data_IF_226071087238
#
_entry.id   IF_226071087238
#
_cell.length_a   1.000
_cell.length_b   1.000
_cell.length_c   1.000
_cell.angle_alpha   90.00
_cell.angle_beta   90.00
_cell.angle_gamma   90.00
#
_symmetry.space_group_name_H-M   'P 1'
#
loop_
_entity.id
_entity.type
_entity.pdbx_description
1 polymer ?
#
# COMPACT_ATOMS: atom_id res chain seq x y z
N UNK A 1 1.72 -18.75 -37.10
CA UNK A 1 1.30 -17.88 -36.12
C UNK A 1 2.47 -17.97 -35.27
N UNK A 2 2.79 -16.00 -35.31
CA UNK A 2 4.07 -15.67 -34.02
C UNK A 2 2.65 -15.33 -33.14
N UNK A 3 3.18 -15.49 -31.83
CA UNK A 3 1.84 -14.61 -30.68
C UNK A 3 2.73 -13.51 -30.31
N UNK A 4 2.10 -12.44 -31.10
CA UNK A 4 2.90 -11.41 -30.20
C UNK A 4 2.46 -11.28 -28.77
N UNK A 5 3.78 -11.27 -28.05
CA UNK A 5 3.53 -10.76 -26.63
C UNK A 5 3.42 -9.75 -26.44
N UNK A 6 2.13 -9.22 -25.51
CA UNK A 6 1.67 -8.36 -25.46
C UNK A 6 2.99 -6.82 -24.84
N UNK A 7 2.97 -5.96 -25.39
CA UNK A 7 3.93 -5.29 -24.30
C UNK A 7 3.85 -5.09 -22.98
N UNK A 8 4.08 -4.82 -22.02
CA UNK A 8 3.97 -4.52 -20.65
C UNK A 8 2.78 -3.24 -20.55
N UNK A 9 2.29 -3.49 -20.05
CA UNK A 9 0.96 -2.09 -19.56
C UNK A 9 2.46 -1.24 -19.24
N UNK A 10 2.35 -0.03 -19.43
CA UNK A 10 2.93 1.66 -18.68
C UNK A 10 2.78 1.39 -17.40
N UNK A 11 4.03 1.65 -16.26
CA UNK A 11 4.13 1.19 -15.07
C UNK A 11 2.99 2.51 -14.79
N UNK A 12 2.85 3.47 -14.99
CA UNK A 12 1.46 4.57 -15.07
C UNK A 12 0.07 4.21 -14.85
N UNK A 13 -0.22 2.66 -14.96
CA UNK A 13 -1.51 2.07 -14.98
C UNK A 13 -1.59 1.80 -13.28
N UNK A 14 -0.96 2.30 -12.40
CA UNK A 14 -1.32 1.88 -10.91
C UNK A 14 -0.24 3.03 -10.31
N UNK A 15 -1.51 3.51 -9.69
CA UNK A 15 -0.94 4.57 -8.39
C UNK A 15 0.57 4.16 -7.83
N UNK A 16 0.96 5.03 -7.40
CA UNK A 16 1.99 4.71 -5.97
C UNK A 16 1.66 4.01 -5.06
N UNK A 17 2.34 3.35 -4.17
CA UNK A 17 2.15 3.23 -2.60
C UNK A 17 2.06 4.46 -1.96
N UNK A 18 3.15 5.30 -2.03
CA UNK A 18 3.64 5.99 -0.99
C UNK A 18 4.02 7.57 -1.56
N UNK A 19 3.47 8.66 -1.55
CA UNK A 19 3.83 9.77 -1.85
C UNK A 19 4.63 10.51 -0.55
N UNK A 20 5.60 11.26 -1.02
CA UNK A 20 6.29 11.87 0.34
C UNK A 20 6.53 13.24 0.06
N UNK A 21 6.02 13.92 0.65
CA UNK A 21 6.24 15.67 0.24
C UNK A 21 7.46 15.94 1.21
N UNK A 22 8.13 16.76 0.64
CA UNK A 22 9.45 17.39 1.23
C UNK A 22 9.67 18.76 0.54
N UNK A 23 10.40 19.61 1.87
CA UNK A 23 10.95 20.54 1.02
C UNK A 23 12.67 20.57 0.47
N UNK A 24 13.31 19.72 1.17
CA UNK A 24 14.83 19.21 0.45
C UNK A 24 14.77 18.00 -0.13
N UNK A 25 15.04 17.64 -1.33
CA UNK A 25 15.06 16.16 -2.16
C UNK A 25 16.73 15.41 -1.54
N UNK A 26 16.65 13.95 -0.80
CA UNK A 26 17.23 13.29 -0.09
C UNK A 26 18.60 13.16 -1.59
N UNK A 27 19.69 12.89 -1.72
CA UNK A 27 20.62 11.96 -2.72
C UNK A 27 20.08 10.17 -3.01
N UNK A 28 20.40 9.68 -4.00
CA UNK A 28 20.53 8.39 -3.89
C UNK A 28 21.82 7.72 -2.89
N UNK A 29 22.69 8.41 -2.91
CA UNK A 29 23.86 8.20 -1.96
C UNK A 29 23.26 8.57 -0.15
N UNK A 30 22.60 9.40 0.43
CA UNK A 30 22.67 9.28 1.41
C UNK A 30 20.55 8.73 1.54
N UNK A 31 20.58 8.04 0.71
CA UNK A 31 19.50 6.79 0.76
C UNK A 31 20.03 5.47 1.09
N UNK A 32 20.82 5.09 0.05
CA UNK A 32 21.68 3.66 -0.08
C UNK A 32 22.59 3.76 1.62
N UNK A 33 23.13 4.71 1.76
CA UNK A 33 23.73 4.93 2.97
C UNK A 33 22.66 4.75 4.29
N UNK A 34 21.54 4.94 4.40
CA UNK A 34 20.63 5.33 5.12
C UNK A 34 20.35 3.81 5.22
N UNK A 35 19.75 3.08 4.61
CA UNK A 35 19.08 1.68 3.89
C UNK A 35 19.89 0.69 4.40
N UNK A 36 21.43 0.70 4.20
CA UNK A 36 22.14 0.08 4.14
C UNK A 36 22.83 -0.30 5.48
N UNK A 37 22.73 0.63 6.56
CA UNK A 37 22.77 1.00 7.71
C UNK A 37 21.70 0.28 8.49
N UNK A 38 20.44 0.92 8.15
CA UNK A 38 19.03 0.23 9.00
C UNK A 38 18.57 -1.12 8.16
N UNK A 39 18.85 -1.64 7.32
CA UNK A 39 18.37 -2.75 6.88
C UNK A 39 19.36 -3.88 6.84
N UNK A 40 20.61 -3.74 6.74
CA UNK A 40 21.68 -4.54 6.39
C UNK A 40 22.13 -4.46 4.88
N UNK A 41 22.52 -4.08 3.88
CA UNK A 41 22.90 -3.88 2.46
C UNK A 41 23.12 -4.94 1.92
N UNK A 42 23.01 -5.09 0.67
CA UNK A 42 23.46 -3.74 -0.31
C UNK A 42 22.00 -3.16 -0.80
N UNK A 43 21.52 -2.07 -1.12
CA UNK A 43 20.60 -0.94 -1.86
C UNK A 43 21.24 -0.88 -3.06
N UNK A 44 20.71 -1.42 -3.97
CA UNK A 44 21.05 -1.04 -5.54
C UNK A 44 20.22 0.03 -6.58
N UNK A 45 20.38 0.35 -7.37
CA UNK A 45 19.60 1.51 -8.17
C UNK A 45 19.78 0.85 -9.53
N UNK A 46 18.55 1.00 -10.15
CA UNK A 46 19.37 0.86 -11.40
C UNK A 46 18.20 1.41 -12.31
N UNK A 47 18.16 2.27 -13.56
CA UNK A 47 17.00 2.93 -14.41
C UNK A 47 15.75 1.95 -14.57
N UNK A 48 15.18 2.39 -13.96
CA UNK A 48 13.72 1.70 -14.46
C UNK A 48 13.35 1.44 -16.42
N UNK A 49 13.01 -0.03 -16.76
CA UNK A 49 13.45 -0.62 -18.00
C UNK A 49 12.19 0.56 -19.09
N UNK A 50 11.46 1.54 -18.04
CA UNK A 50 10.46 2.19 -18.81
C UNK A 50 10.45 3.41 -18.94
N UNK A 51 11.39 4.64 -19.72
CA UNK A 51 11.08 5.90 -19.56
C UNK A 51 12.34 6.40 -20.45
N UNK A 52 11.73 6.88 -21.81
CA UNK A 52 12.81 7.64 -22.64
C UNK A 52 12.46 9.16 -21.91
N UNK A 53 12.65 9.40 -20.79
CA UNK A 53 12.23 11.01 -20.19
C UNK A 53 14.45 10.71 -19.68
N UNK A 54 14.23 12.74 -19.86
CA UNK A 54 15.70 12.77 -19.06
C UNK A 54 16.65 12.17 -18.01
N UNK A 55 17.25 11.87 -17.49
CA UNK A 55 17.84 10.64 -16.31
C UNK A 55 17.60 11.40 -14.72
N UNK A 56 17.52 12.65 -14.67
CA UNK A 56 16.57 13.16 -13.42
C UNK A 56 15.77 13.33 -13.01
N UNK A 57 14.51 12.51 -14.35
CA UNK A 57 13.19 12.37 -13.74
C UNK A 57 12.29 10.71 -14.20
N UNK A 58 13.29 9.83 -14.52
CA UNK A 58 13.17 8.92 -14.86
C UNK A 58 12.85 8.02 -13.35
N UNK A 59 11.85 6.96 -13.65
CA UNK A 59 11.79 6.05 -12.34
C UNK A 59 12.99 5.29 -12.48
N UNK A 60 13.17 4.96 -11.12
CA UNK A 60 14.50 4.06 -10.46
C UNK A 60 13.66 2.46 -9.69
N UNK A 61 14.64 2.05 -10.23
CA UNK A 61 14.31 0.37 -9.31
C UNK A 61 15.34 0.37 -8.75
N UNK A 62 14.51 0.03 -7.14
CA UNK A 62 15.73 -0.21 -6.02
C UNK A 62 15.59 -1.57 -5.57
N UNK A 63 16.62 -1.94 -5.35
CA UNK A 63 16.58 -3.73 -5.25
C UNK A 63 17.27 -4.05 -4.07
N UNK A 64 16.90 -4.47 -3.58
CA UNK A 64 17.59 -5.16 -1.90
C UNK A 64 17.35 -6.63 -2.18
N UNK A 65 18.71 -7.60 -2.30
CA UNK A 65 18.47 -8.95 -2.59
C UNK A 65 16.79 -9.31 -3.31
N UNK A 66 16.56 -9.99 -3.02
CA UNK A 66 15.51 -10.56 -3.93
C UNK A 66 14.25 -9.44 -4.10
N UNK A 67 13.83 -8.67 -3.30
CA UNK A 67 12.97 -8.00 -3.39
C UNK A 67 13.39 -6.46 -4.36
N UNK A 68 12.30 -6.29 -4.79
CA UNK A 68 12.75 -4.72 -5.84
C UNK A 68 11.13 -3.91 -5.68
N UNK A 69 11.55 -2.50 -5.91
CA UNK A 69 10.19 -1.62 -6.11
C UNK A 69 11.00 -0.40 -6.56
N UNK A 70 9.99 0.77 -7.36
CA UNK A 70 10.36 1.47 -8.09
C UNK A 70 10.01 2.41 -7.31
N UNK A 71 10.52 3.67 -8.34
CA UNK A 71 10.68 5.13 -6.71
C UNK A 71 10.94 6.34 -7.92
N UNK A 72 10.79 7.47 -7.60
CA UNK A 72 10.93 9.22 -7.99
C UNK A 72 11.48 9.42 -6.89
N UNK A 73 12.88 9.63 -6.89
CA UNK A 73 13.50 10.84 -5.82
C UNK A 73 12.51 11.96 -6.01
N UNK A 74 12.34 12.70 -6.78
CA UNK A 74 11.59 13.81 -7.29
C UNK A 74 11.06 13.74 -8.60
N UNK A 75 9.56 13.95 -8.06
CA UNK A 75 8.22 13.95 -9.06
C UNK A 75 8.83 15.35 -10.12
N UNK A 76 8.37 15.07 -11.52
CA UNK A 76 8.10 16.07 -12.45
C UNK A 76 7.17 17.17 -11.70
N UNK A 77 7.43 18.72 -11.81
CA UNK A 77 6.50 19.45 -11.07
C UNK A 77 4.67 19.18 -11.39
N UNK A 78 4.48 18.80 -12.76
CA UNK A 78 3.11 18.87 -12.89
C UNK A 78 2.26 18.15 -12.14
N UNK A 79 3.00 17.12 -11.90
CA UNK A 79 3.03 15.61 -10.82
C UNK A 79 2.72 16.18 -9.50
N UNK A 80 3.91 16.73 -8.95
CA UNK A 80 3.87 17.31 -7.76
C UNK A 80 3.01 18.49 -7.26
N UNK A 81 2.75 19.26 -8.39
CA UNK A 81 1.49 20.12 -8.32
C UNK A 81 0.16 19.34 -8.05
N UNK A 82 0.20 18.37 -8.87
CA UNK A 82 -1.29 17.64 -9.11
C UNK A 82 -1.43 16.80 -7.53
N UNK A 83 -0.22 16.53 -6.75
CA UNK A 83 -0.31 15.76 -5.49
C UNK A 83 -0.60 17.18 -4.60
N UNK A 84 -0.34 18.06 -4.68
CA UNK A 84 -0.63 18.95 -3.95
C UNK A 84 -1.69 19.37 -3.66
N UNK A 85 -2.24 19.82 -4.86
CA UNK A 85 -3.57 20.15 -5.18
C UNK A 85 -4.87 19.31 -4.28
N UNK A 86 -4.54 18.15 -4.58
CA UNK A 86 -5.17 16.90 -3.88
C UNK A 86 -5.01 16.51 -2.25
N UNK A 87 -3.75 16.99 -1.98
CA UNK A 87 -4.19 16.09 -0.70
C UNK A 87 -3.86 18.09 0.35
N UNK A 88 -4.02 18.50 -0.72
CA UNK A 88 -4.37 20.04 -0.30
C UNK A 88 -2.83 20.63 1.20
N UNK A 89 -1.64 20.10 0.68
CA UNK A 89 -0.87 19.68 1.84
C UNK A 89 0.20 21.53 1.34
N UNK A 90 1.32 21.56 2.18
CA UNK A 90 2.37 22.58 2.01
C UNK A 90 3.36 22.08 1.03
N UNK A 91 3.76 20.97 0.51
CA UNK A 91 5.04 20.62 -0.08
C UNK A 91 4.93 21.12 -1.96
N UNK A 92 5.85 21.90 -2.21
CA UNK A 92 5.95 21.71 -3.92
C UNK A 92 6.41 20.50 -4.37
N UNK A 93 7.55 20.00 -3.35
CA UNK A 93 8.09 18.66 -4.01
C UNK A 93 7.92 17.72 -3.46
N UNK A 94 7.65 16.46 -4.51
CA UNK A 94 7.75 15.13 -3.34
C UNK A 94 8.12 13.77 -4.56
N UNK A 95 8.59 12.96 -3.58
CA UNK A 95 9.19 11.78 -4.22
C UNK A 95 7.67 10.57 -4.69
N UNK A 96 7.77 9.79 -4.68
CA UNK A 96 7.01 8.39 -5.23
C UNK A 96 7.91 7.07 -5.26
N UNK A 97 7.10 6.21 -4.53
CA UNK A 97 7.11 4.62 -3.98
C UNK A 97 6.32 3.79 -4.73
N UNK A 98 6.68 3.06 -5.65
CA UNK A 98 5.39 1.96 -5.41
C UNK A 98 6.36 0.39 -5.75
N UNK A 99 5.21 -0.83 -5.76
CA UNK A 99 5.80 -1.80 -5.56
C UNK A 99 5.71 -2.32 -7.30
N UNK A 100 6.80 -2.80 -7.73
CA UNK A 100 6.92 -4.20 -8.86
C UNK A 100 6.08 -5.19 -8.60
N UNK A 101 5.23 -5.46 -9.86
CA UNK A 101 4.32 -6.76 -10.11
C UNK A 101 4.91 -7.77 -9.17
N UNK A 102 4.57 -8.27 -8.05
CA UNK A 102 4.71 -9.35 -6.84
C UNK A 102 3.80 -10.23 -7.44
N UNK A 103 4.48 -11.70 -7.29
CA UNK A 103 3.89 -13.14 -7.21
C UNK A 103 2.72 -12.79 -5.56
N UNK A 104 2.31 -13.79 -5.73
CA UNK A 104 1.33 -14.03 -4.33
C UNK A 104 2.34 -14.64 -3.15
N UNK A 105 3.09 -15.20 -3.18
CA UNK A 105 4.02 -15.62 -2.19
C UNK A 105 5.32 -14.67 -1.86
N UNK A 106 5.31 -13.51 -2.38
CA UNK A 106 6.07 -12.20 -2.17
C UNK A 106 6.11 -11.30 -2.10
N UNK A 107 4.34 -10.79 -2.54
CA UNK A 107 3.66 -9.95 -2.43
C UNK A 107 3.87 -8.58 -0.88
N UNK A 108 3.99 -9.12 0.07
CA UNK A 108 4.65 -8.88 1.76
C UNK A 108 5.82 -8.45 2.14
N UNK A 109 6.57 -9.29 1.36
CA UNK A 109 8.10 -8.60 1.26
C UNK A 109 8.58 -7.58 0.47
N UNK A 110 7.73 -7.27 -1.09
CA UNK A 110 7.62 -6.08 -2.00
C UNK A 110 7.11 -5.12 -1.28
N UNK A 111 6.38 -5.09 -0.38
CA UNK A 111 5.21 -4.15 0.02
C UNK A 111 6.16 -3.63 1.16
N UNK A 112 6.82 -4.64 1.56
CA UNK A 112 7.58 -3.88 3.05
C UNK A 112 8.69 -3.35 2.56
N UNK A 113 9.69 -4.22 1.64
CA UNK A 113 10.49 -3.09 0.92
C UNK A 113 10.49 -1.64 0.46
N UNK A 114 9.09 -1.34 0.07
CA UNK A 114 8.61 -0.08 -0.61
C UNK A 114 8.50 0.63 0.52
N UNK A 115 7.43 0.17 1.35
CA UNK A 115 7.28 0.97 2.44
C UNK A 115 8.48 1.38 3.04
N UNK A 116 9.69 0.68 2.96
CA UNK A 116 11.06 0.75 3.92
C UNK A 116 12.06 2.30 3.55
N UNK A 117 11.47 1.84 1.89
CA UNK A 117 12.22 3.42 0.74
C UNK A 117 11.40 4.48 1.23
N UNK A 118 9.67 4.38 1.41
CA UNK A 118 9.21 5.41 1.76
C UNK A 118 9.92 6.07 3.01
N UNK A 119 9.82 5.08 3.96
CA UNK A 119 10.18 5.58 5.30
C UNK A 119 11.68 6.36 5.64
N UNK A 120 12.65 5.90 4.78
CA UNK A 120 13.70 6.41 4.44
C UNK A 120 13.59 7.45 3.89
N UNK A 121 12.78 8.02 2.94
CA UNK A 121 13.01 8.97 2.03
C UNK A 121 12.07 10.27 3.47
N UNK A 122 11.03 9.99 3.83
CA UNK A 122 10.29 10.32 5.02
C UNK A 122 11.28 10.89 5.98
N UNK A 123 12.25 9.86 6.58
CA UNK A 123 13.04 10.30 7.63
C UNK A 123 14.44 11.50 7.46
N UNK A 124 15.18 10.84 5.94
CA UNK A 124 15.93 11.98 5.64
C UNK A 124 15.58 13.42 5.23
N UNK A 125 14.61 13.44 4.99
CA UNK A 125 13.86 14.83 4.49
C UNK A 125 12.99 15.31 4.94
N UNK A 126 12.58 14.97 6.22
CA UNK A 126 11.63 15.59 7.50
C UNK A 126 10.52 16.13 6.90
N UNK A 127 10.42 14.72 5.57
CA UNK A 127 8.82 15.49 5.45
C UNK A 127 7.33 14.32 5.73
N UNK A 128 6.39 14.62 4.99
CA UNK A 128 5.03 13.86 5.48
C UNK A 128 4.81 12.48 4.27
N UNK A 129 4.96 11.16 4.18
CA UNK A 129 4.48 10.58 3.14
C UNK A 129 2.80 10.67 3.26
N UNK A 130 2.47 9.77 2.45
CA UNK A 130 0.68 9.85 2.21
C UNK A 130 0.85 8.50 1.39
N UNK A 131 0.14 7.27 2.56
CA UNK A 131 -0.45 6.01 2.26
C UNK A 131 -1.45 5.88 1.20
N UNK A 132 -1.30 6.12 -0.08
CA UNK A 132 -2.20 6.19 -1.27
C UNK A 132 -3.68 5.43 -0.69
N UNK A 133 -3.01 3.90 -0.57
CA UNK A 133 -4.18 3.33 -1.08
C UNK A 133 -5.05 3.09 0.84
N UNK A 134 -4.50 3.34 1.68
CA UNK A 134 -4.39 3.47 2.91
C UNK A 134 -5.52 5.07 3.61
N UNK A 135 -4.67 5.37 2.24
CA UNK A 135 -5.52 7.46 2.74
C UNK A 135 -5.08 7.78 4.00
N UNK A 136 -3.82 6.97 4.35
CA UNK A 136 -3.12 8.14 5.35
C UNK A 136 -2.27 8.96 5.55
N UNK A 137 -1.55 9.63 6.76
CA UNK A 137 -0.37 10.48 6.34
C UNK A 137 0.37 9.86 7.58
N UNK A 138 1.76 9.94 7.12
CA UNK A 138 2.63 9.38 7.71
C UNK A 138 3.87 10.61 8.04
N UNK A 139 4.20 11.12 9.59
CA UNK A 139 5.39 11.72 9.25
C UNK A 139 6.74 10.78 10.35
N UNK A 140 7.37 11.32 10.39
CA UNK A 140 8.59 10.78 10.81
C UNK A 140 8.43 9.84 11.86
N UNK A 141 7.32 10.40 13.03
CA UNK A 141 7.19 9.57 14.30
C UNK A 141 6.54 8.30 14.09
N UNK A 142 5.70 8.73 12.82
CA UNK A 142 4.47 7.53 12.56
C UNK A 142 4.63 6.21 12.12
N UNK A 143 6.22 6.27 11.27
CA UNK A 143 6.74 4.70 10.62
C UNK A 143 6.99 3.89 11.91
N UNK A 144 6.42 2.80 12.22
CA UNK A 144 6.78 1.79 12.98
C UNK A 144 8.04 1.12 11.90
N UNK A 145 9.00 0.82 12.55
CA UNK A 145 9.89 0.06 11.68
C UNK A 145 10.22 -1.20 12.45
N UNK A 146 9.88 -1.82 11.17
CA UNK A 146 9.48 -3.74 11.19
C UNK A 146 11.16 -4.21 10.83
N UNK A 147 11.72 -5.46 11.36
CA UNK A 147 12.63 -6.28 10.25
C UNK A 147 11.82 -7.09 9.39
N UNK A 148 12.35 -7.56 7.83
CA UNK A 148 11.58 -8.59 7.42
C UNK A 148 10.69 -9.48 7.72
N UNK A 149 11.15 -10.00 8.83
CA UNK A 149 10.47 -11.23 9.41
C UNK A 149 9.41 -11.18 10.69
N UNK A 150 9.34 -9.65 10.45
CA UNK A 150 7.86 -9.18 11.33
C UNK A 150 7.18 -8.57 10.96
N UNK A 151 6.88 -8.66 9.43
CA UNK A 151 6.05 -7.94 8.56
C UNK A 151 4.48 -7.92 9.34
N UNK A 152 3.80 -6.79 9.80
CA UNK A 152 2.46 -6.87 10.00
C UNK A 152 1.55 -6.11 9.50
N UNK A 153 0.38 -6.76 9.18
CA UNK A 153 -0.75 -6.06 8.46
C UNK A 153 -1.31 -4.93 9.30
N UNK A 154 -0.95 -4.67 10.18
CA UNK A 154 -1.41 -3.18 11.02
C UNK A 154 -0.73 -2.42 10.38
N UNK A 155 0.58 -2.45 9.57
CA UNK A 155 0.92 -1.51 9.21
C UNK A 155 0.80 -0.90 8.04
N UNK A 156 0.35 -1.89 7.45
CA UNK A 156 -0.18 -2.08 5.91
C UNK A 156 -1.63 -1.65 5.14
N UNK A 157 -2.62 -2.47 6.75
CA UNK A 157 -3.80 -2.12 6.62
C UNK A 157 -4.53 -1.07 7.35
N UNK A 158 -5.78 -0.14 6.96
CA UNK A 158 -6.49 0.55 8.29
C UNK A 158 -7.86 -0.17 7.95
N UNK A 159 -8.75 -0.46 8.97
CA UNK A 159 -10.08 0.00 9.43
C UNK A 159 -10.80 1.44 8.85
N UNK A 160 -11.70 1.15 8.14
CA UNK A 160 -12.32 2.88 8.10
C UNK A 160 -14.06 2.47 8.77
N UNK A 161 -14.43 3.24 9.32
CA UNK A 161 -15.81 3.14 9.87
C UNK A 161 -16.27 4.04 9.28
N UNK A 162 -17.71 3.75 8.75
CA UNK A 162 -18.16 4.73 8.03
C UNK A 162 -20.11 4.72 8.67
N UNK A 163 -20.44 5.27 7.98
CA UNK A 163 -22.51 4.90 8.03
C UNK A 163 -22.87 3.99 6.62
N UNK A 164 -23.50 3.07 6.71
CA UNK A 164 -24.04 2.43 5.09
C UNK A 164 -25.06 3.73 4.48
N UNK A 165 -25.26 3.81 3.41
CA UNK A 165 -25.77 4.53 2.89
C UNK A 165 -27.39 4.75 3.18
N UNK A 166 -27.82 3.68 4.27
CA UNK A 166 -29.27 4.09 4.88
C UNK A 166 -29.18 4.81 6.02
N UNK A 167 -28.01 4.72 6.72
CA UNK A 167 -27.62 5.70 8.03
C UNK A 167 -28.33 4.48 9.14
N UNK A 168 -28.43 3.05 8.81
CA UNK A 168 -29.11 2.25 9.46
C UNK A 168 -27.84 1.26 10.23
N UNK A 169 -26.57 1.16 9.68
CA UNK A 169 -25.69 0.32 10.17
C UNK A 169 -24.65 0.66 10.22
N UNK A 170 -23.28 0.76 11.26
CA UNK A 170 -22.18 0.61 11.08
C UNK A 170 -21.86 0.00 10.36
N UNK A 171 -21.10 0.56 9.43
CA UNK A 171 -20.22 -0.24 8.05
C UNK A 171 -18.58 0.28 8.32
N UNK A 172 -17.94 -0.87 8.63
CA UNK A 172 -16.49 -1.05 9.01
C UNK A 172 -16.21 -1.79 8.00
N UNK A 173 -14.76 -1.58 6.65
CA UNK A 173 -14.24 -1.96 5.88
C UNK A 173 -12.57 -1.75 5.77
N UNK A 174 -11.83 -2.54 5.56
CA UNK A 174 -10.55 -2.54 5.40
C UNK A 174 -9.96 -1.71 3.99
N UNK A 175 -9.00 -1.01 4.42
CA UNK A 175 -7.84 -0.37 3.38
C UNK A 175 -6.81 -0.47 2.93
N UNK A 176 -6.05 -1.44 2.32
CA UNK A 176 -4.94 -1.92 1.91
C UNK A 176 -4.64 -2.79 1.54
N UNK A 177 -5.30 -3.87 1.36
CA UNK A 177 -5.26 -4.93 1.03
C UNK A 177 -4.73 -5.27 -0.58
N UNK A 178 -5.37 -4.40 -1.06
CA UNK A 178 -5.30 -4.01 -2.37
C UNK A 178 -4.00 -3.84 -2.88
N UNK A 179 -3.12 -3.25 -1.86
CA UNK A 179 -1.06 -3.39 -2.46
C UNK A 179 -0.79 -4.64 -2.44
N UNK A 180 -1.44 -5.82 -1.77
CA UNK A 180 -1.41 -7.29 -1.69
C UNK A 180 -2.16 -7.77 -3.32
N UNK A 181 -2.52 -7.09 -3.82
CA UNK A 181 -3.41 -8.00 -5.17
C UNK A 181 -4.73 -8.51 -4.45
N UNK A 182 -4.58 -8.14 -3.13
CA UNK A 182 -6.68 -8.93 -2.31
C UNK A 182 -7.68 -7.89 -3.19
N UNK A 183 -9.04 -8.45 -2.58
CA UNK A 183 -10.10 -7.99 -2.15
C UNK A 183 -10.01 -6.80 -0.91
N UNK A 184 -10.87 -6.14 -0.56
CA UNK A 184 -10.65 -5.28 0.64
C UNK A 184 -12.15 -5.65 1.64
N UNK A 185 -12.46 -6.38 2.56
CA UNK A 185 -13.04 -7.19 3.15
C UNK A 185 -14.00 -6.04 4.36
N UNK A 186 -15.38 -6.17 4.40
CA UNK A 186 -16.42 -5.58 5.12
C UNK A 186 -17.59 -6.45 5.74
N UNK A 187 -18.14 -5.64 6.53
CA UNK A 187 -19.21 -5.86 8.15
C UNK A 187 -20.21 -5.08 8.05
N UNK A 188 -21.30 -5.27 7.93
CA UNK A 188 -22.06 -4.44 8.47
C UNK A 188 -23.06 -4.68 9.69
N UNK A 189 -23.07 -3.35 11.01
CA UNK A 189 -23.21 -4.41 11.78
C UNK A 189 -24.39 -3.15 12.50
N UNK A 190 -25.28 -3.37 13.30
CA UNK A 190 -26.04 -2.25 14.38
C UNK A 190 -25.39 -1.56 14.86
N UNK A 191 -25.94 -0.26 14.84
CA UNK A 191 -25.48 0.76 15.51
C UNK A 191 -25.54 1.23 16.96
N UNK A 192 -24.42 1.13 17.57
CA UNK A 192 -23.91 1.11 19.18
C UNK A 192 -23.16 -0.15 19.47
N UNK A 193 -22.39 -0.69 18.19
CA UNK A 193 -21.98 -2.12 18.85
C UNK A 193 -20.75 -1.78 19.22
N UNK A 194 -19.44 -1.97 19.56
CA UNK A 194 -18.22 -1.56 20.05
C UNK A 194 -17.50 -2.15 18.52
N UNK A 195 -17.37 -0.84 18.08
CA UNK A 195 -15.80 -0.52 16.95
C UNK A 195 -14.64 -1.17 16.56
N UNK A 196 -14.39 -1.30 18.12
CA UNK A 196 -12.90 -1.64 18.54
C UNK A 196 -12.64 -3.37 18.47
N UNK A 197 -13.36 -4.04 18.69
CA UNK A 197 -13.55 -5.43 18.52
C UNK A 197 -13.50 -5.75 17.35
N UNK A 198 -14.75 -5.10 16.41
CA UNK A 198 -14.69 -5.75 14.77
C UNK A 198 -13.58 -5.01 14.31
N UNK A 199 -12.87 -3.85 14.30
CA UNK A 199 -11.61 -3.45 13.72
C UNK A 199 -10.86 -4.26 14.03
N UNK A 200 -10.28 -5.12 15.58
CA UNK A 200 -9.37 -5.91 15.34
C UNK A 200 -9.33 -7.00 14.53
N UNK A 201 -10.92 -7.56 14.57
CA UNK A 201 -10.90 -8.83 14.04
C UNK A 201 -11.02 -8.85 12.36
N UNK A 202 -11.09 -7.54 11.98
CA UNK A 202 -11.01 -7.12 10.26
C UNK A 202 -9.10 -7.26 10.29
N UNK A 203 -8.59 -6.66 10.84
CA UNK A 203 -7.24 -6.95 10.51
C UNK A 203 -6.71 -8.22 10.73
N UNK A 204 -6.99 -9.29 11.85
CA UNK A 204 -6.84 -10.37 12.05
C UNK A 204 -7.12 -11.61 10.78
N UNK A 205 -8.79 -11.00 10.24
CA UNK A 205 -8.64 -11.65 8.66
C UNK A 205 -8.15 -11.39 7.61
N UNK A 206 -7.84 -10.04 7.49
CA UNK A 206 -6.60 -9.59 6.72
C UNK A 206 -5.10 -10.43 6.91
N UNK A 207 -4.78 -10.64 8.07
CA UNK A 207 -3.82 -11.19 8.31
C UNK A 207 -4.20 -12.64 7.34
N UNK A 208 -4.77 -13.41 7.90
CA UNK A 208 -4.81 -14.44 7.15
C UNK A 208 -5.37 -14.69 5.50
N UNK A 209 -6.02 -13.53 5.48
CA UNK A 209 -6.27 -13.62 3.82
C UNK A 209 -4.67 -13.05 3.16
N UNK A 210 -4.03 -12.56 3.67
CA UNK A 210 -2.21 -12.67 3.33
C UNK A 210 -1.80 -13.65 3.39
N UNK A 211 -1.95 -14.32 4.18
CA UNK A 211 -1.42 -15.80 4.51
C UNK A 211 -1.82 -16.70 3.26
N UNK A 212 -2.97 -16.90 2.93
CA UNK A 212 -3.69 -17.47 1.99
C UNK A 212 -2.80 -16.72 0.91
N UNK A 213 -3.23 -15.96 0.22
CA UNK A 213 -2.49 -14.77 -0.54
C UNK A 213 -3.62 -14.88 -1.71
N UNK A 214 -5.29 -15.54 -1.54
CA UNK A 214 -6.46 -15.08 -2.59
C UNK A 214 -7.54 -14.54 -1.96
N UNK A 215 -8.09 -13.73 -2.69
CA UNK A 215 -8.74 -13.28 -2.58
C UNK A 215 -10.31 -14.27 -2.31
N UNK A 216 -11.15 -14.68 -1.62
CA UNK A 216 -12.16 -15.46 -1.09
C UNK A 216 -13.63 -15.20 -2.24
N UNK A 217 -14.00 -16.18 -2.78
CA UNK A 217 -15.00 -16.40 -3.47
C UNK A 217 -16.26 -16.15 -2.31
N UNK A 218 -17.92 -15.84 -2.95
CA UNK A 218 -18.97 -16.01 -2.21
C UNK A 218 -19.31 -17.00 -2.08
N UNK A 219 -19.85 -17.66 -0.95
CA UNK A 219 -20.39 -18.70 -0.37
C UNK A 219 -18.70 -19.56 0.29
N UNK A 220 -17.48 -18.98 0.32
CA UNK A 220 -16.56 -19.48 0.71
C UNK A 220 -17.07 -19.08 2.63
N UNK A 221 -16.24 -20.65 2.96
CA UNK A 221 -16.22 -20.65 4.27
C UNK A 221 -14.60 -20.50 4.93
N UNK A 222 -14.05 -19.41 5.46
CA UNK A 222 -12.11 -19.57 5.52
C UNK A 222 -12.04 -19.40 7.05
N UNK A 223 -10.95 -20.42 7.58
CA UNK A 223 -11.18 -20.53 9.19
C UNK A 223 -10.49 -19.37 9.75
N UNK A 224 -10.13 -18.92 10.66
CA UNK A 224 -9.52 -17.73 11.33
C UNK A 224 -9.41 -18.43 12.53
N UNK A 225 -7.84 -19.09 12.42
CA UNK A 225 -7.15 -20.21 13.74
C UNK A 225 -7.06 -19.16 14.78
N UNK A 226 -6.42 -17.95 14.28
CA UNK A 226 -5.90 -16.71 15.51
C UNK A 226 -7.05 -16.68 16.11
N UNK A 227 -8.13 -16.93 16.17
CA UNK A 227 -9.27 -16.27 16.68
C UNK A 227 -10.49 -17.79 17.04
N UNK A 228 -10.07 -19.05 16.31
CA UNK A 228 -10.72 -20.27 16.62
C UNK A 228 -12.43 -19.67 16.05
N UNK A 229 -12.57 -19.00 15.17
CA UNK A 229 -14.12 -18.57 14.18
C UNK A 229 -13.71 -19.15 12.89
N UNK A 230 -14.50 -19.13 11.97
CA UNK A 230 -14.27 -18.70 10.83
C UNK A 230 -15.75 -17.99 10.27
N UNK A 231 -15.48 -17.24 9.18
CA UNK A 231 -15.78 -15.73 8.82
C UNK A 231 -17.00 -16.51 7.14
N UNK A 232 -17.36 -16.16 6.77
CA UNK A 232 -18.36 -16.51 5.48
C UNK A 232 -18.41 -15.68 4.80
N UNK A 233 -18.20 -15.32 3.14
CA UNK A 233 -18.14 -14.70 2.22
C UNK A 233 -19.51 -14.64 1.89
N UNK A 234 -20.36 -13.14 2.03
CA UNK A 234 -21.94 -13.70 1.58
C UNK A 234 -22.27 -12.70 0.78
N UNK A 235 -20.89 -11.66 -0.15
CA UNK A 235 -21.15 -10.82 -1.27
C UNK A 235 -20.31 -10.26 -1.49
N UNK A 236 -20.27 -9.76 -2.93
CA UNK A 236 -19.04 -9.67 -3.52
C UNK A 236 -19.58 -7.82 -4.39
N UNK A 237 -19.00 -6.54 -4.21
CA UNK A 237 -19.57 -5.26 -4.61
C UNK A 237 -18.22 -4.40 -5.01
N UNK A 238 -18.28 -3.61 -5.93
CA UNK A 238 -17.65 -2.36 -6.00
C UNK A 238 -18.14 -0.90 -5.52
N UNK A 239 -17.44 -0.48 -4.55
CA UNK A 239 -17.64 0.39 -4.25
C UNK A 239 -17.05 1.49 -5.17
N UNK A 240 -17.34 3.04 -5.46
CA UNK A 240 -16.88 3.83 -5.68
C UNK A 240 -16.19 4.66 -4.67
N UNK A 241 -14.83 4.78 -4.80
CA UNK A 241 -13.91 5.55 -3.94
C UNK A 241 -13.16 6.60 -4.35
N UNK A 242 -12.91 8.08 -4.19
CA UNK A 242 -12.19 9.12 -4.70
C UNK A 242 -11.63 8.51 -5.84
N UNK A 243 -10.45 7.40 -5.52
CA UNK A 243 -9.02 7.41 -6.31
C UNK A 243 -9.26 6.25 -6.97
N UNK A 244 -9.22 5.22 -6.50
CA UNK A 244 -9.67 3.70 -6.92
C UNK A 244 -10.87 3.05 -6.29
N UNK A 245 -11.55 2.64 -7.44
CA UNK A 245 -13.02 1.58 -6.99
C UNK A 245 -12.27 0.58 -5.90
N UNK A 246 -12.90 0.71 -4.89
CA UNK A 246 -12.70 -0.85 -3.43
C UNK A 246 -13.36 -2.11 -4.11
N UNK A 247 -12.66 -3.11 -4.44
CA UNK A 247 -13.54 -4.09 -4.61
C UNK A 247 -13.54 -5.00 -3.06
N UNK A 248 -14.37 -5.04 -2.89
CA UNK A 248 -15.22 -5.31 -1.48
C UNK A 248 -15.93 -6.87 -0.81
N UNK A 249 -15.36 -7.36 -0.50
CA UNK A 249 -16.08 -8.62 0.44
C UNK A 249 -16.87 -8.26 1.66
N UNK A 250 -18.21 -8.86 1.54
CA UNK A 250 -19.09 -8.91 2.44
C UNK A 250 -19.04 -9.90 3.31
N UNK A 251 -18.33 -10.18 4.55
CA UNK A 251 -18.40 -11.18 5.53
C UNK A 251 -19.16 -10.86 6.86
N UNK A 252 -19.81 -12.53 7.06
CA UNK A 252 -19.82 -12.36 8.45
C UNK A 252 -19.80 -13.43 9.13
N UNK A 253 -19.17 -13.53 10.79
CA UNK A 253 -19.27 -14.53 11.90
C UNK A 253 -20.02 -14.65 12.65
#
# INVERSE_FOLDING_TARGET
MKIRRKLPKPLRSKPPLHVIGFSSSPTLAELRTWFDLEYGGPLSFKDHPIGKEPASSSPLMATHGPWSAWMLLSAPSAQADAWQQRLEWRHTTCAAVGAVTATKSNSADVILHAARLARGITLLTEGTAYDVTMQTYLNPSDWTDRPLSQFSVKDHVTVVHSEDAEGQRDWLYTRGLSKFGLDEIEVFQPIGLPIHTVSENLLDIADELLRIGQSPSVGSTIPIPTRAFSIRVVRHRTHPSADTPLILREIVW
#
